data_IF_255287019634
#
_entry.id   IF_255287019634
#
_cell.length_a   1.000
_cell.length_b   1.000
_cell.length_c   1.000
_cell.angle_alpha   90.00
_cell.angle_beta   90.00
_cell.angle_gamma   90.00
#
_symmetry.space_group_name_H-M   'P 1'
#
loop_
_entity.id
_entity.type
_entity.pdbx_description
1 polymer ?
#
# COMPACT_ATOMS: atom_id res chain seq x y z
N UNK A 1 12.56 12.17 1.32
CA UNK A 1 11.77 13.35 0.27
C UNK A 1 10.44 13.84 1.17
N UNK A 2 9.65 14.80 0.23
CA UNK A 2 8.19 15.13 0.81
C UNK A 2 7.36 14.09 1.21
N UNK A 3 7.42 13.09 0.12
CA UNK A 3 6.45 11.90 0.03
C UNK A 3 6.89 10.81 1.44
N UNK A 4 8.54 10.50 1.66
CA UNK A 4 8.59 9.85 3.36
C UNK A 4 8.12 11.03 4.16
N UNK A 5 8.14 11.83 4.54
CA UNK A 5 7.66 12.81 5.70
C UNK A 5 6.14 12.65 5.78
N UNK A 6 5.56 12.80 5.12
CA UNK A 6 4.03 12.65 4.81
C UNK A 6 3.74 11.27 5.24
N UNK A 7 4.34 10.45 5.01
CA UNK A 7 3.65 8.80 5.35
C UNK A 7 3.98 8.77 6.69
N UNK A 8 5.37 9.13 7.25
CA UNK A 8 5.91 9.00 8.77
C UNK A 8 4.76 9.53 9.48
N UNK A 9 4.52 11.26 9.29
CA UNK A 9 3.96 12.41 10.21
C UNK A 9 2.03 11.23 9.71
N UNK A 10 2.32 10.65 9.06
CA UNK A 10 0.52 10.02 8.84
C UNK A 10 0.28 8.86 10.06
N UNK A 11 1.44 7.66 9.74
CA UNK A 11 1.70 6.84 10.71
C UNK A 11 1.59 7.16 12.19
N UNK A 12 2.73 8.31 12.78
CA UNK A 12 2.13 8.99 13.93
C UNK A 12 1.01 9.25 14.37
N UNK A 13 0.16 9.83 13.33
CA UNK A 13 -1.12 10.46 13.51
C UNK A 13 -2.33 9.27 13.21
N UNK A 14 -1.75 8.06 13.34
CA UNK A 14 -2.59 7.15 12.83
C UNK A 14 -2.43 6.47 14.18
N UNK A 15 -1.45 6.27 14.82
CA UNK A 15 -0.82 5.19 16.30
C UNK A 15 -1.41 6.29 17.02
N UNK A 16 -1.16 7.80 17.37
CA UNK A 16 -1.99 7.95 17.67
C UNK A 16 -3.71 8.19 18.30
N UNK A 17 -3.86 8.72 16.98
CA UNK A 17 -5.71 8.48 16.93
C UNK A 17 -6.01 6.72 17.48
N UNK A 18 -5.22 5.83 16.62
CA UNK A 18 -5.88 4.45 17.13
C UNK A 18 -5.48 3.63 18.44
N UNK A 19 -4.60 4.55 19.27
CA UNK A 19 -4.71 4.59 20.94
C UNK A 19 -5.74 5.17 21.22
N UNK A 20 -6.22 6.05 20.70
CA UNK A 20 -7.49 6.73 21.44
C UNK A 20 -8.80 6.25 21.14
N UNK A 21 -8.99 5.60 19.66
CA UNK A 21 -10.09 4.84 19.14
C UNK A 21 -10.07 3.59 19.94
N UNK A 22 -9.05 3.23 21.18
CA UNK A 22 -9.58 1.68 21.56
C UNK A 22 -9.76 0.78 20.06
N UNK A 23 -10.23 -0.56 21.00
CA UNK A 23 -10.51 -2.19 20.50
C UNK A 23 -11.60 -1.76 19.01
N UNK A 24 -12.81 -1.04 19.91
CA UNK A 24 -13.57 -1.41 18.74
C UNK A 24 -13.63 -0.77 17.74
N UNK A 25 -13.30 0.79 17.70
CA UNK A 25 -12.93 2.04 16.87
C UNK A 25 -11.71 1.26 15.71
N UNK A 26 -10.56 0.84 16.31
CA UNK A 26 -9.34 0.32 15.64
C UNK A 26 -9.84 -0.74 14.85
N UNK A 27 -10.58 -1.87 15.47
CA UNK A 27 -11.43 -2.89 14.75
C UNK A 27 -12.10 -2.95 13.71
N UNK A 28 -12.71 -1.58 13.77
CA UNK A 28 -14.09 -1.28 12.44
C UNK A 28 -13.23 -0.65 11.46
N UNK A 29 -12.60 0.21 11.68
CA UNK A 29 -11.85 0.85 10.59
C UNK A 29 -10.50 0.22 9.50
N UNK A 30 -10.45 -1.18 10.32
CA UNK A 30 -9.00 -1.76 9.70
C UNK A 30 -10.31 -3.10 9.10
N UNK A 31 -11.13 -3.16 9.56
CA UNK A 31 -11.83 -4.44 8.82
C UNK A 31 -12.16 -3.27 7.62
N UNK A 32 -12.79 -2.34 7.68
CA UNK A 32 -13.59 -1.17 6.39
C UNK A 32 -12.40 -1.74 5.39
N UNK A 33 -11.36 -1.63 5.56
CA UNK A 33 -10.57 -1.57 4.34
C UNK A 33 -10.04 -2.94 3.91
N UNK A 34 -10.23 -4.06 5.08
CA UNK A 34 -10.01 -5.41 4.30
C UNK A 34 -11.39 -5.79 3.90
N UNK A 35 -12.31 -5.03 3.77
CA UNK A 35 -13.55 -5.66 2.96
C UNK A 35 -13.38 -4.68 1.43
N UNK A 36 -12.70 -3.57 1.74
CA UNK A 36 -12.66 -2.49 0.21
C UNK A 36 -11.87 -3.10 -0.80
N UNK A 37 -10.60 -3.90 0.05
CA UNK A 37 -9.32 -4.97 -0.92
C UNK A 37 -10.25 -6.05 -1.45
N UNK A 38 -11.15 -6.70 -0.06
CA UNK A 38 -11.53 -7.90 -0.93
C UNK A 38 -12.92 -7.83 -2.11
N UNK A 39 -13.44 -6.48 -1.88
CA UNK A 39 -15.13 -6.58 -2.46
C UNK A 39 -14.00 -5.93 -3.94
N UNK A 40 -13.62 -5.18 -4.05
CA UNK A 40 -13.23 -4.09 -4.91
C UNK A 40 -11.98 -5.34 -5.94
N UNK A 41 -11.26 -6.42 -5.26
CA UNK A 41 -10.65 -7.06 -6.25
C UNK A 41 -12.11 -8.04 -6.47
N UNK A 42 -13.17 -8.26 -6.10
CA UNK A 42 -13.97 -9.15 -6.73
C UNK A 42 -14.79 -8.71 -7.62
N UNK A 43 -15.06 -7.48 -7.56
CA UNK A 43 -15.76 -6.67 -8.11
C UNK A 43 -15.48 -5.87 -9.93
N UNK A 44 -13.86 -5.69 -9.67
CA UNK A 44 -12.91 -5.72 -10.83
C UNK A 44 -12.79 -6.90 -11.76
N UNK A 45 -12.69 -8.23 -11.17
CA UNK A 45 -12.04 -9.19 -12.02
C UNK A 45 -13.37 -10.20 -12.69
N UNK A 46 -14.53 -9.86 -11.68
CA UNK A 46 -15.85 -10.56 -11.65
C UNK A 46 -16.84 -9.40 -13.21
N UNK A 47 -16.99 -8.53 -12.46
CA UNK A 47 -18.08 -7.73 -13.08
C UNK A 47 -17.48 -6.59 -14.36
N UNK A 48 -16.23 -6.01 -13.95
CA UNK A 48 -15.87 -4.60 -14.11
C UNK A 48 -14.60 -5.17 -15.43
N UNK A 49 -14.53 -6.54 -15.63
CA UNK A 49 -13.31 -6.92 -16.73
C UNK A 49 -13.77 -6.44 -17.95
N UNK A 50 -13.04 -5.72 -18.59
CA UNK A 50 -12.44 -4.92 -19.67
C UNK A 50 -11.67 -4.88 -20.21
N UNK A 51 -11.22 -6.31 -21.10
CA UNK A 51 -10.38 -6.65 -21.48
C UNK A 51 -9.35 -5.75 -22.89
N UNK A 52 -10.56 -4.66 -23.08
CA UNK A 52 -9.77 -3.60 -24.50
C UNK A 52 -9.83 -2.17 -23.25
N UNK A 53 -10.10 -2.52 -22.35
CA UNK A 53 -9.33 -0.81 -21.61
C UNK A 53 -8.25 -0.56 -21.09
N UNK A 54 -7.46 0.20 -21.48
CA UNK A 54 -5.95 1.11 -20.72
C UNK A 54 -5.94 0.60 -19.56
N UNK A 55 -4.78 0.52 -18.66
CA UNK A 55 -4.33 0.33 -18.00
C UNK A 55 -4.78 1.71 -16.95
N UNK A 56 -4.69 2.58 -17.31
CA UNK A 56 -4.59 3.70 -16.68
C UNK A 56 -6.41 4.12 -16.60
N UNK A 57 -7.45 3.55 -17.08
CA UNK A 57 -8.47 3.90 -17.76
C UNK A 57 -8.83 3.22 -16.22
N UNK A 58 -8.65 1.43 -16.54
CA UNK A 58 -8.74 0.58 -15.38
C UNK A 58 -8.37 1.01 -14.13
N UNK A 59 -7.40 1.89 -13.76
CA UNK A 59 -6.86 2.40 -12.62
C UNK A 59 -7.59 3.47 -11.83
N UNK A 60 -8.35 4.44 -13.24
CA UNK A 60 -9.71 5.55 -12.97
C UNK A 60 -10.94 4.94 -12.22
N UNK A 61 -11.07 4.06 -12.60
CA UNK A 61 -12.28 3.10 -13.05
C UNK A 61 -12.04 2.50 -10.90
N UNK A 62 -11.22 2.09 -10.68
CA UNK A 62 -10.64 1.06 -9.69
C UNK A 62 -10.50 2.43 -8.05
N UNK A 63 -9.92 3.42 -8.48
CA UNK A 63 -9.59 4.66 -7.50
C UNK A 63 -11.47 4.85 -7.02
N UNK A 64 -12.49 5.08 -8.05
CA UNK A 64 -13.18 5.49 -8.25
C UNK A 64 -14.60 4.68 -7.20
N UNK A 65 -14.13 3.46 -7.58
CA UNK A 65 -14.78 2.13 -7.03
C UNK A 65 -14.29 1.72 -5.71
N UNK A 66 -12.79 2.07 -5.24
CA UNK A 66 -12.51 2.16 -3.99
C UNK A 66 -13.39 2.90 -3.26
N UNK A 67 -13.48 4.72 -3.62
CA UNK A 67 -14.00 5.41 -2.91
C UNK A 67 -15.58 5.09 -3.10
N UNK A 68 -16.12 4.86 -3.67
CA UNK A 68 -17.72 4.26 -3.70
C UNK A 68 -17.97 3.32 -2.80
N UNK A 69 -16.97 1.62 -2.75
CA UNK A 69 -16.84 0.78 -1.34
C UNK A 69 -16.67 1.16 0.16
N UNK A 70 -15.79 2.43 -0.38
CA UNK A 70 -15.71 3.18 0.99
C UNK A 70 -17.05 4.18 1.93
N UNK A 71 -17.51 4.17 1.11
CA UNK A 71 -18.81 5.26 1.20
C UNK A 71 -20.24 3.91 1.90
N UNK A 72 -20.53 3.40 0.91
CA UNK A 72 -20.95 1.88 1.30
C UNK A 72 -20.67 1.51 2.15
N UNK A 73 -19.71 0.60 2.80
CA UNK A 73 -19.27 -0.01 3.69
C UNK A 73 -19.28 0.56 5.57
N UNK A 74 -19.04 2.22 5.03
CA UNK A 74 -19.04 3.32 6.01
C UNK A 74 -20.57 3.48 6.37
N UNK A 75 -21.35 3.32 5.82
CA UNK A 75 -22.82 3.40 5.40
C UNK A 75 -23.36 2.12 6.36
N UNK A 76 -22.85 0.94 5.78
CA UNK A 76 -23.50 -0.11 6.33
C UNK A 76 -22.75 -0.79 8.07
N UNK A 77 -21.74 -0.21 7.84
CA UNK A 77 -20.95 -0.42 9.35
C UNK A 77 -21.65 0.26 10.16
N UNK A 78 -21.76 1.75 10.17
CA UNK A 78 -22.29 2.43 10.86
C UNK A 78 -24.06 2.28 11.54
N UNK A 79 -24.88 1.79 10.63
CA UNK A 79 -25.58 0.76 10.81
C UNK A 79 -25.30 -0.24 11.92
N UNK A 80 -24.61 -1.00 11.50
CA UNK A 80 -24.34 -2.33 12.29
C UNK A 80 -23.34 -1.88 13.91
N UNK A 81 -22.57 -0.61 13.59
CA UNK A 81 -21.72 0.03 15.31
C UNK A 81 -22.26 -0.42 16.27
N UNK A 82 -23.53 -0.68 16.66
CA UNK A 82 -24.65 -1.28 18.22
C UNK A 82 -23.89 -2.57 18.66
N UNK A 83 -23.83 -3.58 17.39
CA UNK A 83 -23.31 -4.78 17.62
C UNK A 83 -21.68 -5.25 18.39
N UNK A 84 -20.90 -3.96 17.53
CA UNK A 84 -19.47 -3.79 17.84
C UNK A 84 -19.36 -3.31 19.67
N UNK A 85 -20.19 -2.50 19.96
CA UNK A 85 -19.92 -1.31 21.15
C UNK A 85 -20.28 -2.93 22.25
N UNK A 86 -20.90 -4.23 21.53
CA UNK A 86 -21.49 -4.97 22.51
C UNK A 86 -19.89 -5.52 23.14
N UNK A 87 -18.99 -5.55 22.18
CA UNK A 87 -18.03 -6.28 22.77
C UNK A 87 -17.04 -5.52 24.28
N UNK A 88 -16.90 -5.92 25.03
CA UNK A 88 -16.05 -5.39 26.24
C UNK A 88 -14.76 -5.90 26.42
N UNK A 89 -13.91 -5.32 25.64
CA UNK A 89 -12.48 -5.67 26.13
C UNK A 89 -11.92 -4.45 27.36
N UNK A 90 -10.92 -5.53 28.10
CA UNK A 90 -10.32 -5.08 29.27
C UNK A 90 -9.68 -3.40 29.21
N UNK A 91 -9.61 -2.74 29.78
CA UNK A 91 -9.41 -1.06 29.63
C UNK A 91 -8.23 -1.15 29.73
N UNK A 92 -7.01 -1.20 30.11
CA UNK A 92 -5.45 -1.99 29.61
C UNK A 92 -5.30 -2.41 28.50
N UNK A 93 -5.63 -3.23 27.33
CA UNK A 93 -5.89 -3.91 26.10
C UNK A 93 -6.59 -2.95 25.20
N UNK A 94 -7.24 -2.22 25.42
CA UNK A 94 -8.27 -1.45 24.77
C UNK A 94 -7.51 -0.42 23.43
N UNK A 95 -6.16 0.22 24.16
CA UNK A 95 -5.43 0.96 23.49
C UNK A 95 -4.56 0.85 22.81
N UNK A 96 -4.31 -0.59 23.77
CA UNK A 96 -2.76 -1.06 22.57
C UNK A 96 -3.30 -2.08 21.43
N UNK A 97 -4.73 -2.47 21.60
CA UNK A 97 -5.36 -3.02 20.51
C UNK A 97 -5.77 -2.27 19.14
N UNK A 98 -6.39 -0.99 19.62
CA UNK A 98 -6.55 0.03 19.23
C UNK A 98 -5.19 0.34 17.85
N UNK A 99 -4.27 0.45 18.75
CA UNK A 99 -3.20 0.80 17.72
C UNK A 99 -2.24 -0.17 17.21
N UNK A 100 -2.36 -1.60 17.86
CA UNK A 100 -2.84 -2.31 16.57
C UNK A 100 -3.33 -2.78 15.37
N UNK A 101 -4.46 -2.16 15.27
CA UNK A 101 -5.39 -2.15 14.46
C UNK A 101 -4.80 -1.01 13.25
N UNK A 102 -5.01 0.13 14.29
CA UNK A 102 -4.34 1.37 13.46
C UNK A 102 -2.93 0.84 12.46
N UNK A 103 -2.15 0.52 13.22
CA UNK A 103 -1.20 -0.23 12.22
C UNK A 103 -1.36 -1.03 11.41
N UNK A 104 -2.50 -2.41 11.33
CA UNK A 104 -2.47 -3.19 10.32
C UNK A 104 -3.72 -2.31 9.05
N UNK A 105 -4.61 -1.29 9.34
CA UNK A 105 -5.12 -0.30 8.49
C UNK A 105 -3.87 0.52 7.20
N UNK A 106 -3.23 0.84 8.43
CA UNK A 106 -1.63 1.59 7.97
C UNK A 106 -1.35 0.73 6.80
N UNK A 107 -0.86 -0.09 6.99
CA UNK A 107 -0.10 -0.94 5.90
C UNK A 107 -1.10 -1.65 5.12
N UNK A 108 -2.33 -1.29 5.01
CA UNK A 108 -3.39 -2.00 4.35
C UNK A 108 -3.55 -0.50 2.88
N UNK A 109 -3.58 0.60 3.53
CA UNK A 109 -3.70 1.82 2.77
C UNK A 109 -2.37 1.92 1.87
N UNK A 110 -1.33 1.67 3.34
CA UNK A 110 0.06 2.31 2.06
C UNK A 110 0.58 1.54 1.05
N UNK A 111 -0.07 -0.05 0.86
CA UNK A 111 -0.04 -1.35 -0.32
C UNK A 111 -0.79 -0.68 -0.94
N UNK A 112 -2.59 -0.02 -1.29
CA UNK A 112 -3.24 0.41 -2.25
C UNK A 112 -2.24 1.77 -2.64
N UNK A 113 -2.17 2.53 -1.81
CA UNK A 113 -1.22 3.87 -2.41
C UNK A 113 -0.15 3.51 -3.12
N UNK A 114 0.66 2.57 -2.98
CA UNK A 114 2.12 2.20 -3.86
C UNK A 114 1.61 1.38 -5.02
N UNK A 115 0.56 0.83 -5.07
CA UNK A 115 0.15 0.01 -6.62
C UNK A 115 -0.34 1.68 -7.31
N UNK A 116 -1.11 2.61 -6.43
CA UNK A 116 -1.62 3.72 -7.34
C UNK A 116 -0.37 4.22 -8.09
N UNK A 117 0.60 4.20 -7.29
CA UNK A 117 2.01 5.62 -7.19
C UNK A 117 3.06 4.74 -8.31
N UNK A 118 2.76 3.11 -8.31
CA UNK A 118 4.11 2.23 -8.98
C UNK A 118 3.17 2.79 -10.67
N UNK A 119 2.01 2.46 -10.67
CA UNK A 119 1.03 2.89 -12.07
C UNK A 119 1.08 3.18 -13.11
N UNK A 120 0.91 4.99 -11.87
CA UNK A 120 1.30 6.29 -12.13
C UNK A 120 2.56 6.84 -12.74
N UNK A 121 3.67 6.06 -11.83
CA UNK A 121 4.69 5.87 -12.39
C UNK A 121 5.16 5.58 -13.96
N UNK A 122 4.25 4.95 -14.73
CA UNK A 122 4.42 4.41 -15.67
C UNK A 122 4.04 5.39 -17.10
N UNK A 123 2.96 5.84 -16.75
CA UNK A 123 2.94 7.30 -17.34
C UNK A 123 3.65 8.40 -17.18
N UNK A 124 3.93 9.21 -15.80
CA UNK A 124 4.68 9.83 -15.61
C UNK A 124 6.38 9.93 -15.27
N UNK A 125 6.87 10.53 -15.82
CA UNK A 125 8.37 10.28 -15.39
C UNK A 125 9.17 11.27 -14.11
N UNK A 126 8.14 12.63 -13.84
CA UNK A 126 7.92 12.83 -12.19
C UNK A 126 7.53 11.41 -11.22
N UNK A 127 5.98 10.76 -11.58
CA UNK A 127 6.13 10.24 -10.56
C UNK A 127 6.72 8.65 -10.59
N UNK A 128 7.39 8.21 -11.67
CA UNK A 128 8.86 7.34 -11.68
C UNK A 128 9.91 7.84 -10.67
N UNK A 129 10.31 9.02 -11.04
CA UNK A 129 11.44 9.60 -9.71
C UNK A 129 11.09 9.83 -8.49
N UNK A 130 10.02 9.61 -8.37
CA UNK A 130 9.20 9.98 -6.61
C UNK A 130 9.12 7.93 -6.46
N UNK A 131 8.81 7.46 -7.22
CA UNK A 131 9.42 6.28 -6.81
C UNK A 131 10.32 5.48 -6.04
N UNK A 132 11.48 6.01 -7.19
CA UNK A 132 12.42 5.34 -7.01
C UNK A 132 13.59 6.38 -5.89
N UNK A 133 13.11 7.23 -5.26
CA UNK A 133 13.75 8.36 -4.85
C UNK A 133 13.28 7.91 -3.25
N UNK A 134 11.46 7.73 -2.97
CA UNK A 134 10.90 7.31 -2.01
C UNK A 134 11.33 6.00 -1.57
N UNK A 135 12.16 6.20 0.22
CA UNK A 135 12.27 5.23 1.08
C UNK A 135 10.82 4.41 1.28
N UNK A 136 10.12 5.09 1.39
CA UNK A 136 8.93 3.78 1.83
C UNK A 136 8.74 3.29 0.89
N UNK A 137 8.24 3.97 -0.87
CA UNK A 137 7.41 2.93 -1.81
C UNK A 137 8.94 2.02 -2.31
N UNK A 138 10.22 2.27 -1.73
CA UNK A 138 11.41 1.23 -2.08
C UNK A 138 11.05 -0.16 -1.29
N UNK A 139 10.94 0.59 -0.07
CA UNK A 139 10.68 -0.24 1.14
C UNK A 139 9.54 -1.56 0.75
N UNK A 140 8.08 -0.70 0.21
CA UNK A 140 7.18 -1.42 0.10
C UNK A 140 7.38 -2.42 -1.35
N UNK A 141 8.36 -2.38 -2.16
CA UNK A 141 8.73 -3.04 -3.30
C UNK A 141 8.80 -4.33 -2.83
N UNK A 142 9.80 -4.17 -2.02
CA UNK A 142 10.17 -5.11 -1.45
C UNK A 142 9.31 -6.42 -0.99
N UNK A 143 8.29 -6.11 -0.37
CA UNK A 143 7.00 -7.01 -0.24
C UNK A 143 5.73 -7.37 -0.39
N UNK A 144 5.41 -6.20 -1.48
CA UNK A 144 4.62 -6.14 -2.08
C UNK A 144 4.08 -7.24 -3.03
N UNK A 145 5.27 -8.22 -3.60
CA UNK A 145 4.57 -9.26 -4.39
C UNK A 145 4.13 -10.45 -3.68
N UNK A 146 4.19 -10.85 -2.11
CA UNK A 146 4.05 -11.35 -1.50
C UNK A 146 2.19 -11.03 -0.94
N UNK A 147 1.93 -9.78 -1.19
CA UNK A 147 0.09 -9.17 -1.20
C UNK A 147 -0.40 -8.78 -2.83
N UNK A 148 0.43 -9.19 -3.88
CA UNK A 148 0.05 -9.19 -5.00
C UNK A 148 -2.02 -9.87 -5.49
N UNK A 149 -1.83 -10.61 -4.66
CA UNK A 149 -3.08 -11.60 -4.96
C UNK A 149 -4.48 -10.34 -4.01
N UNK A 150 -4.07 -9.68 -3.35
CA UNK A 150 -4.87 -8.77 -2.89
C UNK A 150 -5.45 -7.79 -3.73
N UNK A 151 -4.75 -7.96 -4.59
CA UNK A 151 -5.24 -6.56 -5.79
C UNK A 151 -6.02 -7.21 -6.85
N UNK A 152 -6.73 -6.53 -7.97
CA UNK A 152 -7.30 -6.98 -8.91
C UNK A 152 -5.96 -7.66 -10.46
N UNK A 153 -6.71 -8.64 -10.81
CA UNK A 153 -5.92 -9.26 -12.13
C UNK A 153 -4.54 -8.30 -12.37
N UNK A 154 -5.31 -6.85 -13.18
CA UNK A 154 -4.75 -5.72 -13.70
C UNK A 154 -3.83 -4.85 -13.24
N UNK A 155 -3.35 -5.35 -12.21
CA UNK A 155 -2.37 -4.62 -11.21
C UNK A 155 -0.97 -5.53 -11.53
N UNK A 156 -1.45 -6.60 -10.74
CA UNK A 156 -0.54 -7.57 -10.83
C UNK A 156 0.88 -7.23 -11.30
N UNK A 157 0.66 -7.19 -13.01
CA UNK A 157 1.69 -6.94 -13.46
C UNK A 157 2.53 -6.35 -13.60
N UNK A 158 1.89 -4.69 -13.00
CA UNK A 158 2.72 -3.61 -13.00
C UNK A 158 3.23 -3.47 -11.55
N UNK A 159 2.92 -4.58 -10.22
CA UNK A 159 3.75 -4.26 -9.15
C UNK A 159 4.89 -5.42 -9.20
N UNK A 160 4.59 -6.21 -10.19
CA UNK A 160 6.22 -7.42 -10.89
C UNK A 160 7.12 -6.76 -11.24
N UNK A 161 6.67 -5.59 -12.24
CA UNK A 161 7.77 -5.24 -13.46
C UNK A 161 8.48 -4.32 -12.40
N UNK A 162 7.87 -3.72 -11.71
CA UNK A 162 8.09 -2.50 -10.73
C UNK A 162 9.45 -3.55 -9.92
N UNK A 163 8.94 -4.12 -9.37
CA UNK A 163 9.86 -4.81 -8.65
C UNK A 163 10.91 -5.71 -9.13
N UNK A 164 10.47 -6.51 -10.30
CA UNK A 164 11.72 -7.11 -11.15
C UNK A 164 12.71 -5.77 -11.80
N UNK A 165 12.12 -4.66 -12.09
CA UNK A 165 13.59 -3.43 -12.77
C UNK A 165 14.07 -2.80 -11.01
N UNK A 166 13.66 -2.90 -10.11
CA UNK A 166 13.92 -2.43 -8.41
C UNK A 166 15.10 -3.48 -8.43
N UNK A 167 14.88 -4.54 -9.04
CA UNK A 167 16.34 -5.73 -8.24
C UNK A 167 17.42 -5.56 -9.44
N UNK A 168 16.88 -5.05 -10.31
CA UNK A 168 17.79 -4.81 -12.05
C UNK A 168 18.53 -3.92 -11.56
N UNK A 169 17.82 -2.98 -10.79
CA UNK A 169 18.77 -1.40 -10.61
C UNK A 169 19.89 -1.58 -8.89
N UNK A 170 18.92 -2.10 -8.21
CA UNK A 170 19.99 -2.76 -6.93
C UNK A 170 21.07 -3.37 -7.72
N UNK A 171 21.28 -4.24 -8.16
CA UNK A 171 22.33 -5.23 -9.05
C UNK A 171 23.54 -4.76 -9.92
N UNK A 172 22.76 -3.56 -10.52
CA UNK A 172 23.98 -3.04 -11.22
C UNK A 172 24.53 -1.70 -10.41
N UNK A 173 23.77 -1.46 -9.33
CA UNK A 173 24.58 -0.66 -8.42
C UNK A 173 25.51 -1.38 -7.50
N UNK A 174 25.12 -2.28 -7.26
CA UNK A 174 26.56 -3.32 -6.44
C UNK A 174 27.68 -3.61 -7.18
N UNK A 175 27.07 -3.70 -8.57
CA UNK A 175 28.44 -4.01 -9.68
C UNK A 175 29.46 -3.02 -9.89
N UNK A 176 28.43 -1.80 -9.97
CA UNK A 176 29.23 -0.55 -10.25
C UNK A 176 30.29 0.08 -8.88
N UNK A 177 29.35 0.24 -7.61
CA UNK A 177 30.03 0.10 -6.52
C UNK A 177 31.20 -1.04 -6.01
N UNK A 178 30.95 -1.91 -6.67
CA UNK A 178 31.94 -3.02 -6.92
C UNK A 178 33.70 -2.52 -7.69
N UNK A 179 33.28 -2.36 -9.02
CA UNK A 179 34.00 -1.75 -9.45
C UNK A 179 34.69 -0.47 -9.00
N UNK A 180 33.73 0.70 -8.78
CA UNK A 180 33.74 1.87 -7.89
C UNK A 180 35.21 1.64 -6.99
N UNK A 181 35.01 0.42 -6.27
CA UNK A 181 35.87 0.33 -4.78
C UNK A 181 37.33 -0.01 -5.44
N UNK A 182 37.41 -1.29 -6.19
CA UNK A 182 38.85 -2.12 -6.84
C UNK A 182 39.16 -0.90 -7.51
N UNK A 183 38.81 0.07 -8.61
CA UNK A 183 39.57 0.54 -8.85
C UNK A 183 40.21 2.06 -8.26
N UNK A 184 39.83 2.24 -7.07
CA UNK A 184 40.64 2.77 -6.15
C UNK A 184 41.96 2.69 -6.19
N UNK A 185 42.41 1.20 -6.08
CA UNK A 185 42.89 0.54 -5.50
C UNK A 185 44.28 0.32 -6.41
N UNK A 186 44.32 0.75 -7.92
CA UNK A 186 45.03 0.94 -8.76
C UNK A 186 45.95 -0.01 -9.18
N UNK A 187 45.12 -1.45 -8.91
CA UNK A 187 45.77 -2.77 -9.21
C UNK A 187 45.06 -3.38 -10.60
N UNK A 188 44.99 -2.67 -11.90
CA UNK A 188 44.05 -3.77 -12.76
C UNK A 188 45.65 -4.68 -13.00
N UNK A 189 45.38 -5.97 -12.53
CA UNK A 189 45.94 -6.85 -13.20
C UNK A 189 44.64 -7.70 -14.18
N UNK A 190 45.89 -7.64 -15.28
CA UNK A 190 45.19 -8.39 -16.17
C UNK A 190 45.69 -9.90 -16.09
#
# INVERSE_FOLDING_TARGET
MILDTVFVMMLVAFLVMGYGYGFTLGFYDMFKWIFIMFFSKLLFNTVIKRPKASLFNQLNFYIILIFLLYLIITIFLFKNSQFLKKIKVDERFNGAAGMLFAGIKMFLVVLIIYVIVVIGGMKSKRVRVLCKESQVIQTVANFAPQYVDLFPKFMKYSIKNYTEEKKEREKIKEVLDYYRRNNKDGSFKF
#
